data_IF_168946082229
#
_entry.id   IF_168946082229
#
_cell.length_a   1.000
_cell.length_b   1.000
_cell.length_c   1.000
_cell.angle_alpha   90.00
_cell.angle_beta   90.00
_cell.angle_gamma   90.00
#
_symmetry.space_group_name_H-M   'P 1'
#
loop_
_entity.id
_entity.type
_entity.pdbx_description
1 polymer ?
#
# COMPACT_ATOMS: atom_id res chain seq x y z
N UNK A 1 24.59 7.92 -4.75
CA UNK A 1 23.60 8.92 -4.18
C UNK A 1 22.54 8.46 -4.95
N UNK A 2 22.31 8.11 -6.46
CA UNK A 2 21.55 8.02 -7.25
C UNK A 2 20.64 6.64 -7.24
N UNK A 3 21.31 5.72 -6.56
CA UNK A 3 21.31 4.33 -6.94
C UNK A 3 20.37 4.61 -5.51
N UNK A 4 20.77 4.83 -4.44
CA UNK A 4 19.65 5.01 -3.54
C UNK A 4 18.13 6.15 -3.60
N UNK A 5 18.40 6.67 -4.24
CA UNK A 5 17.09 7.38 -5.00
C UNK A 5 16.16 6.63 -6.10
N UNK A 6 17.06 5.56 -6.61
CA UNK A 6 16.16 4.27 -7.32
C UNK A 6 15.62 3.40 -6.21
N UNK A 7 16.54 3.17 -6.03
CA UNK A 7 15.93 2.18 -5.02
C UNK A 7 14.99 2.58 -4.31
N UNK A 8 14.83 3.64 -3.62
CA UNK A 8 13.93 4.41 -2.86
C UNK A 8 12.32 4.80 -3.70
N UNK A 9 12.32 4.78 -4.78
CA UNK A 9 11.55 5.41 -5.26
C UNK A 9 10.05 4.51 -5.34
N UNK A 10 10.53 3.12 -5.11
CA UNK A 10 9.04 2.08 -4.65
C UNK A 10 8.10 2.67 -3.28
N UNK A 11 9.51 2.49 -2.52
CA UNK A 11 9.18 2.96 -0.67
C UNK A 11 8.78 4.23 -1.09
N UNK A 12 8.91 5.46 -1.96
CA UNK A 12 8.56 6.73 -1.90
C UNK A 12 7.04 6.45 -2.32
N UNK A 13 6.58 5.64 -3.35
CA UNK A 13 5.45 5.27 -3.63
C UNK A 13 4.40 4.78 -2.92
N UNK A 14 5.20 3.82 -2.02
CA UNK A 14 4.41 2.89 -0.96
C UNK A 14 4.08 4.00 -0.01
N UNK A 15 4.68 5.29 1.10
CA UNK A 15 4.75 6.31 1.48
C UNK A 15 3.47 6.77 1.01
N UNK A 16 3.00 7.51 -0.08
CA UNK A 16 2.47 8.58 -0.78
C UNK A 16 1.16 7.76 -0.63
N UNK A 17 1.17 6.31 -1.42
CA UNK A 17 0.33 4.91 -1.58
C UNK A 17 -0.34 5.31 -0.06
N UNK A 18 -0.04 5.17 0.90
CA UNK A 18 -0.51 4.75 2.72
C UNK A 18 -0.96 5.97 3.21
N UNK A 19 -0.19 7.49 2.61
CA UNK A 19 -1.27 8.76 2.94
C UNK A 19 -2.37 8.69 2.09
N UNK A 20 -2.25 8.15 0.79
CA UNK A 20 -3.50 8.91 0.10
C UNK A 20 -4.61 7.76 0.84
N UNK A 21 -4.15 6.81 1.27
CA UNK A 21 -5.07 5.71 2.07
C UNK A 21 -5.45 6.42 2.90
N UNK A 22 -4.94 7.25 3.66
CA UNK A 22 -5.22 7.93 5.77
C UNK A 22 -5.91 9.11 4.56
N UNK A 23 -5.72 9.98 3.99
CA UNK A 23 -6.72 11.35 3.18
C UNK A 23 -7.83 10.90 2.75
N UNK A 24 -7.87 9.67 2.41
CA UNK A 24 -9.32 9.32 1.15
C UNK A 24 -10.55 8.88 2.09
N UNK A 25 -9.72 7.55 3.04
CA UNK A 25 -10.74 6.91 3.90
C UNK A 25 -10.68 6.63 5.40
N UNK A 26 -9.17 7.08 5.60
CA UNK A 26 -9.01 7.49 7.14
C UNK A 26 -8.76 5.94 7.65
N UNK A 27 -7.88 5.04 6.78
CA UNK A 27 -6.89 3.97 7.13
C UNK A 27 -6.26 4.53 7.62
N UNK A 28 -5.67 4.71 8.83
CA UNK A 28 -3.94 4.56 8.45
C UNK A 28 -2.59 4.02 8.91
N UNK A 29 -2.39 3.35 8.09
CA UNK A 29 -1.26 2.11 8.20
C UNK A 29 -0.09 2.20 8.08
N UNK A 30 0.48 3.32 8.60
CA UNK A 30 1.46 4.18 8.70
C UNK A 30 2.32 4.01 9.54
N UNK A 31 1.27 3.72 11.29
CA UNK A 31 2.42 3.11 11.92
C UNK A 31 2.35 1.61 12.08
N UNK A 32 2.56 0.50 11.00
CA UNK A 32 2.58 -0.54 10.80
C UNK A 32 3.99 -0.96 10.27
N UNK A 33 4.48 -2.19 10.79
CA UNK A 33 5.81 -2.31 10.03
C UNK A 33 6.11 -2.27 8.81
N UNK A 34 6.66 -1.37 8.04
CA UNK A 34 6.72 -1.26 6.79
C UNK A 34 7.43 -2.42 5.77
N UNK A 35 7.83 -2.72 6.21
CA UNK A 35 8.19 -4.58 5.59
C UNK A 35 6.71 -5.12 5.51
N UNK A 36 5.84 -5.18 6.53
CA UNK A 36 4.70 -6.50 6.20
C UNK A 36 3.86 -5.58 5.16
N UNK A 37 3.55 -4.44 5.31
CA UNK A 37 2.62 -3.77 4.25
C UNK A 37 3.15 -3.66 2.90
N UNK A 38 4.56 -3.43 3.08
CA UNK A 38 5.04 -3.30 1.59
C UNK A 38 5.10 -4.77 0.88
N UNK A 39 4.84 -5.67 1.88
CA UNK A 39 4.60 -7.30 1.47
C UNK A 39 3.05 -7.38 0.64
N UNK A 40 2.61 -7.25 2.00
CA UNK A 40 0.87 -6.94 1.41
C UNK A 40 0.57 -6.64 0.44
N UNK A 41 1.13 -5.00 0.31
CA UNK A 41 0.53 -4.55 -1.15
C UNK A 41 1.49 -4.77 -2.10
N UNK A 42 2.49 -5.44 -2.38
CA UNK A 42 2.98 -5.89 -3.53
C UNK A 42 2.36 -7.14 -4.00
N UNK A 43 1.11 -7.80 -3.13
CA UNK A 43 0.56 -8.86 -3.50
C UNK A 43 -0.83 -8.34 -4.13
N UNK A 44 -1.45 -7.27 -3.45
CA UNK A 44 -2.56 -6.90 -3.90
C UNK A 44 -2.71 -6.17 -4.87
N UNK A 45 -1.00 -5.72 -5.55
CA UNK A 45 -0.56 -4.69 -6.57
C UNK A 45 -0.89 -5.56 -7.73
N UNK A 46 -0.37 -6.87 -7.60
CA UNK A 46 -0.28 -7.99 -8.62
C UNK A 46 -1.55 -8.68 -8.94
N UNK A 47 -2.29 -8.34 -7.66
CA UNK A 47 -3.39 -9.24 -8.38
C UNK A 47 -4.64 -7.75 -8.76
N UNK A 48 -4.45 -7.17 -8.38
CA UNK A 48 -5.35 -5.74 -9.06
C UNK A 48 -4.90 -5.58 -10.50
N UNK A 49 -3.26 -5.91 -11.07
CA UNK A 49 -3.18 -6.09 -12.44
C UNK A 49 -2.13 -4.38 -12.60
N UNK A 50 -1.62 -3.85 -11.20
CA UNK A 50 -0.77 -2.80 -11.13
C UNK A 50 0.14 -3.12 -11.18
N UNK A 51 1.21 -2.52 -11.43
CA UNK A 51 2.88 -2.55 -12.02
C UNK A 51 3.36 -1.63 -11.01
N UNK A 52 3.04 -0.28 -10.60
CA UNK A 52 3.48 0.65 -9.63
C UNK A 52 2.43 0.82 -8.59
N UNK A 53 2.83 1.40 -7.65
CA UNK A 53 2.23 1.55 -6.19
C UNK A 53 1.30 2.55 -6.71
N UNK A 54 2.21 3.54 -7.69
CA UNK A 54 1.47 4.95 -7.78
C UNK A 54 -0.07 4.76 -8.60
N UNK A 55 0.50 3.39 -9.86
CA UNK A 55 -0.81 2.74 -10.62
C UNK A 55 -1.96 2.25 -9.45
N UNK A 56 -1.63 1.68 -8.06
CA UNK A 56 -2.54 1.68 -7.44
C UNK A 56 -3.18 2.28 -6.74
N UNK A 57 -2.52 3.49 -6.38
CA UNK A 57 -2.81 4.61 -6.50
C UNK A 57 -3.77 5.34 -7.00
N UNK A 58 -3.58 5.48 -7.80
CA UNK A 58 -4.62 5.60 -8.85
C UNK A 58 -6.34 5.01 -9.11
N UNK A 59 -5.77 3.75 -9.02
CA UNK A 59 -7.18 3.16 -9.52
C UNK A 59 -7.98 3.31 -7.72
N UNK A 60 -7.16 3.32 -6.50
CA UNK A 60 -7.67 3.15 -4.97
C UNK A 60 -8.53 4.30 -5.41
N UNK A 61 -8.25 5.61 -5.83
CA UNK A 61 -8.63 7.12 -5.78
C UNK A 61 -9.87 7.22 -6.51
N UNK A 62 -9.88 6.05 -7.85
CA UNK A 62 -10.97 6.53 -8.81
C UNK A 62 -11.93 5.55 -8.84
N UNK A 63 -11.61 4.69 -8.51
CA UNK A 63 -12.31 3.03 -8.32
C UNK A 63 -12.52 2.34 -7.13
N UNK A 64 -13.55 2.96 -6.51
CA UNK A 64 -14.74 2.54 -5.35
C UNK A 64 -14.18 1.35 -5.43
N UNK A 65 -14.11 0.00 -5.63
CA UNK A 65 -14.30 -1.57 -6.09
C UNK A 65 -12.75 -2.22 -5.84
N UNK A 66 -11.47 -1.05 -5.75
CA UNK A 66 -10.58 -1.43 -5.43
C UNK A 66 -10.10 -1.67 -3.76
N UNK A 67 -10.87 -0.53 -3.52
CA UNK A 67 -10.30 -0.02 -1.74
C UNK A 67 -10.80 -1.51 -0.71
N UNK A 68 -12.21 -2.62 -1.33
CA UNK A 68 -12.13 -3.52 -0.62
C UNK A 68 -11.31 -4.59 -0.71
N UNK A 69 -11.23 -4.90 -1.99
CA UNK A 69 -9.86 -5.58 -2.68
C UNK A 69 -8.71 -5.53 -1.56
N UNK A 70 -8.54 -4.25 -1.87
CA UNK A 70 -6.83 -3.77 -0.80
C UNK A 70 -7.58 -3.80 0.85
N UNK A 71 -8.11 -4.21 1.37
CA UNK A 71 -8.13 -4.43 2.81
C UNK A 71 -8.28 -5.60 3.28
N UNK A 72 -8.88 -6.50 1.65
CA UNK A 72 -8.98 -8.19 2.08
C UNK A 72 -7.17 -8.45 2.64
N UNK A 73 -6.24 -7.78 1.58
CA UNK A 73 -5.11 -7.86 1.94
C UNK A 73 -4.68 -7.58 3.15
N UNK A 74 -4.97 -6.46 3.51
CA UNK A 74 -4.25 -5.81 4.57
C UNK A 74 -5.22 -6.02 5.66
N UNK A 75 -6.43 -5.99 6.03
CA UNK A 75 -7.34 -7.11 7.51
C UNK A 75 -6.56 -8.39 7.96
N UNK A 76 -6.87 -8.46 6.80
CA UNK A 76 -6.43 -10.24 6.71
C UNK A 76 -5.27 -10.30 7.92
N UNK A 77 -4.21 -9.28 7.58
CA UNK A 77 -2.71 -9.17 8.34
C UNK A 77 -2.48 -8.49 9.57
N UNK A 78 -4.17 -7.45 9.92
CA UNK A 78 -3.92 -6.71 10.83
C UNK A 78 -4.25 -7.42 12.12
N UNK A 79 -4.16 -9.01 12.56
CA UNK A 79 -4.38 -9.15 13.12
C UNK A 79 -2.86 -9.96 13.72
N UNK A 80 -1.88 -10.12 12.45
CA UNK A 80 -0.66 -10.39 12.82
C UNK A 80 0.22 -9.18 13.44
N UNK A 81 0.03 -8.14 12.68
CA UNK A 81 0.49 -6.64 13.04
C UNK A 81 0.62 -6.73 14.84
N UNK A 82 -0.68 -6.71 14.77
CA UNK A 82 -1.67 -6.38 16.37
C UNK A 82 -0.40 -7.09 17.26
N UNK A 83 -0.49 -8.84 16.76
CA UNK A 83 0.27 -9.34 17.59
C UNK A 83 1.53 -9.31 18.40
N UNK A 84 2.30 -8.25 17.52
CA UNK A 84 3.71 -7.92 17.59
C UNK A 84 4.00 -7.46 18.27
#
# INVERSE_FOLDING_TARGET
MTSDTAMKTEDIELQLFLEAVYQRYHYDFRGYSKASIKRRLLLARERIGCTTFSGLQDRMLHDHAVLPQLLDYLTVQVSDMFRD
#
